data_IF_894049773834
#
_entry.id   IF_894049773834
#
_cell.length_a   1.000
_cell.length_b   1.000
_cell.length_c   1.000
_cell.angle_alpha   90.00
_cell.angle_beta   90.00
_cell.angle_gamma   90.00
#
_symmetry.space_group_name_H-M   'P 1'
#
loop_
_entity.id
_entity.type
_entity.pdbx_description
1 polymer ?
#
# COMPACT_ATOMS: atom_id res chain seq x y z
N UNK A 1 24.47 -3.42 -4.37
CA UNK A 1 23.47 -2.94 -3.49
C UNK A 1 23.16 -4.46 -3.08
N UNK A 2 22.26 -4.14 -1.91
CA UNK A 2 22.02 -5.50 -1.16
C UNK A 2 20.26 -5.94 -1.61
N UNK A 3 20.95 -7.27 -1.58
CA UNK A 3 18.99 -8.07 -1.80
C UNK A 3 17.76 -7.61 -0.92
N UNK A 4 16.77 -7.42 -0.74
CA UNK A 4 15.99 -7.22 0.03
C UNK A 4 15.41 -8.54 0.64
N UNK A 5 16.00 -8.73 1.71
CA UNK A 5 16.35 -10.31 2.38
C UNK A 5 14.59 -11.08 2.67
N UNK A 6 13.20 -9.88 3.14
CA UNK A 6 11.91 -10.40 3.27
C UNK A 6 11.73 -10.61 1.68
N UNK A 7 11.77 -10.06 0.47
CA UNK A 7 11.42 -9.93 -0.57
C UNK A 7 11.65 -11.33 -0.83
N UNK A 8 13.09 -11.43 -1.06
CA UNK A 8 13.98 -12.37 -1.66
C UNK A 8 13.24 -13.78 -0.55
N UNK A 9 13.44 -14.16 0.78
CA UNK A 9 12.92 -14.82 1.13
C UNK A 9 11.63 -15.09 0.66
N UNK A 10 10.41 -14.49 0.67
CA UNK A 10 9.15 -14.50 0.19
C UNK A 10 8.73 -14.73 -1.03
N UNK A 11 9.77 -14.55 -2.02
CA UNK A 11 9.68 -14.81 -3.79
C UNK A 11 10.36 -16.33 -4.11
N UNK A 12 11.31 -16.47 -3.05
CA UNK A 12 12.20 -17.78 -3.51
C UNK A 12 13.33 -17.36 -4.21
N UNK A 13 13.58 -16.51 -4.18
CA UNK A 13 14.98 -15.46 -5.21
C UNK A 13 15.14 -14.95 -4.91
N UNK A 14 16.52 -13.98 -5.16
CA UNK A 14 17.41 -12.72 -4.55
C UNK A 14 16.48 -11.27 -5.46
N UNK A 15 15.62 -10.80 -4.94
CA UNK A 15 15.12 -9.17 -4.81
C UNK A 15 15.99 -8.21 -4.57
N UNK A 16 16.79 -7.72 -5.66
CA UNK A 16 16.98 -6.16 -5.42
C UNK A 16 16.37 -5.45 -6.03
N UNK A 17 15.89 -4.22 -5.26
CA UNK A 17 15.49 -3.18 -5.07
C UNK A 17 15.85 -1.24 -4.52
N UNK A 18 15.68 -0.60 -5.19
CA UNK A 18 15.75 0.54 -4.83
C UNK A 18 14.68 1.57 -4.95
N UNK A 19 14.79 2.00 -3.80
CA UNK A 19 14.10 3.24 -3.84
C UNK A 19 14.79 4.50 -3.30
N UNK A 20 14.70 5.76 -4.23
CA UNK A 20 15.44 6.54 -4.78
C UNK A 20 14.17 8.02 -4.22
N UNK A 21 15.02 9.01 -3.99
CA UNK A 21 14.11 10.57 -4.03
C UNK A 21 13.99 11.09 -5.12
N UNK A 22 12.84 11.42 -6.03
CA UNK A 22 12.72 11.88 -7.07
C UNK A 22 13.21 12.95 -7.63
N UNK A 23 14.05 13.94 -6.54
CA UNK A 23 14.89 14.75 -6.41
C UNK A 23 16.55 14.91 -6.98
N UNK A 24 16.57 13.18 -6.59
CA UNK A 24 18.28 12.73 -6.30
C UNK A 24 18.49 12.69 -7.70
N UNK A 25 18.60 12.87 -8.39
CA UNK A 25 19.24 12.83 -9.74
C UNK A 25 20.93 12.23 -9.76
N UNK A 26 21.48 12.30 -8.75
CA UNK A 26 22.89 12.21 -8.87
C UNK A 26 22.56 10.00 -8.97
N UNK A 27 21.96 9.64 -7.76
CA UNK A 27 21.87 8.59 -7.39
C UNK A 27 20.68 8.28 -8.60
N UNK A 28 20.16 8.82 -9.02
CA UNK A 28 19.37 8.25 -10.39
C UNK A 28 20.31 7.85 -11.62
N UNK A 29 21.00 8.69 -11.52
CA UNK A 29 21.56 8.64 -12.93
C UNK A 29 22.61 7.56 -12.87
N UNK A 30 23.03 7.11 -11.10
CA UNK A 30 24.41 6.06 -10.88
C UNK A 30 23.76 4.60 -11.09
N UNK A 31 22.33 4.86 -10.65
CA UNK A 31 21.46 3.52 -10.92
C UNK A 31 21.54 3.55 -12.37
N UNK A 32 21.00 3.97 -13.17
CA UNK A 32 20.99 3.77 -14.44
C UNK A 32 22.35 3.41 -15.16
N UNK A 33 23.08 4.04 -14.97
CA UNK A 33 24.62 3.26 -15.63
C UNK A 33 24.73 2.18 -14.53
N UNK A 34 24.15 1.99 -13.72
CA UNK A 34 24.62 0.02 -13.18
C UNK A 34 23.48 -0.78 -13.50
N UNK A 35 22.70 -0.51 -14.61
CA UNK A 35 22.10 -1.28 -14.87
C UNK A 35 20.80 -1.34 -14.44
N UNK A 36 20.13 -0.78 -13.69
CA UNK A 36 18.81 -0.82 -12.77
C UNK A 36 18.13 0.20 -13.43
N UNK A 37 16.61 -0.16 -13.74
CA UNK A 37 15.23 -0.37 -14.50
C UNK A 37 14.64 0.73 -13.93
N UNK A 38 14.09 1.86 -14.64
CA UNK A 38 12.61 2.49 -13.75
C UNK A 38 11.57 1.66 -13.47
N UNK A 39 10.82 1.76 -12.30
CA UNK A 39 9.62 0.55 -12.45
C UNK A 39 8.40 1.24 -12.35
N UNK A 40 8.58 2.03 -11.15
CA UNK A 40 7.27 3.43 -10.43
C UNK A 40 7.72 4.22 -9.89
N UNK A 41 7.10 5.63 -10.01
CA UNK A 41 6.62 6.48 -8.88
C UNK A 41 5.78 6.37 -7.89
N UNK A 42 6.05 6.91 -6.80
CA UNK A 42 5.43 6.70 -5.24
C UNK A 42 5.20 7.86 -4.63
N UNK A 43 4.03 8.38 -4.63
CA UNK A 43 3.52 9.53 -3.91
C UNK A 43 3.92 9.23 -2.59
N UNK A 44 4.14 10.41 -1.59
CA UNK A 44 4.16 10.06 0.06
C UNK A 44 3.20 11.23 0.27
N UNK A 45 1.85 11.36 1.31
CA UNK A 45 1.03 12.11 1.61
C UNK A 45 1.19 12.18 3.27
N UNK A 46 0.62 13.27 3.58
CA UNK A 46 0.51 13.67 5.17
C UNK A 46 -0.61 14.19 5.04
N UNK A 47 -1.99 13.78 6.07
CA UNK A 47 -2.23 14.03 6.70
C UNK A 47 -3.08 14.60 7.85
N UNK A 48 -2.86 15.97 8.37
CA UNK A 48 -3.23 16.57 9.57
C UNK A 48 -4.14 15.88 10.02
N UNK A 49 -4.46 15.53 11.27
CA UNK A 49 -5.55 14.98 12.27
C UNK A 49 -6.28 16.12 12.88
N UNK A 50 -5.59 17.08 13.81
CA UNK A 50 -6.39 18.33 14.16
C UNK A 50 -7.45 19.02 13.85
N UNK A 51 -7.64 18.42 12.16
CA UNK A 51 -8.90 19.36 11.83
C UNK A 51 -9.88 18.78 11.52
N UNK A 52 -9.92 17.54 11.79
CA UNK A 52 -11.31 16.08 11.18
C UNK A 52 -11.55 15.78 12.97
N UNK A 53 -13.20 16.03 12.70
CA UNK A 53 -13.89 15.47 14.03
C UNK A 53 -14.07 13.85 13.79
N UNK A 54 -14.26 13.30 15.17
CA UNK A 54 -14.35 11.88 14.32
C UNK A 54 -15.66 11.90 14.16
N UNK A 55 -15.69 10.59 13.19
CA UNK A 55 -16.99 10.80 11.81
C UNK A 55 -17.35 9.54 12.66
N UNK A 56 -18.60 9.54 13.18
CA UNK A 56 -19.22 7.64 13.00
C UNK A 56 -18.81 6.98 11.59
N UNK A 57 -18.57 5.88 12.02
CA UNK A 57 -18.49 4.89 10.63
C UNK A 57 -19.17 3.99 10.90
N UNK A 58 -19.64 3.19 9.82
CA UNK A 58 -20.05 1.57 10.07
C UNK A 58 -18.91 0.51 10.00
N UNK A 59 -17.57 1.12 9.92
CA UNK A 59 -16.36 0.10 9.62
C UNK A 59 -16.28 -0.48 10.73
N UNK A 60 -15.91 -1.55 10.75
CA UNK A 60 -15.85 -2.92 11.88
C UNK A 60 -14.10 -3.04 11.66
N UNK A 61 -13.52 -3.28 13.11
CA UNK A 61 -12.35 -4.53 13.26
C UNK A 61 -12.44 -5.72 12.28
N UNK A 62 -11.81 -5.92 11.05
CA UNK A 62 -11.78 -6.89 10.67
C UNK A 62 -11.58 -8.26 11.80
N UNK A 63 -12.08 -9.46 11.51
CA UNK A 63 -11.56 -10.68 12.11
C UNK A 63 -10.96 -11.84 10.91
N UNK A 64 -10.77 -12.84 11.64
CA UNK A 64 -9.94 -14.20 11.00
C UNK A 64 -10.99 -14.71 10.13
N UNK A 65 -12.41 -14.61 10.85
CA UNK A 65 -13.72 -14.73 9.83
C UNK A 65 -13.55 -14.30 8.52
N UNK A 66 -12.91 -12.71 8.15
CA UNK A 66 -13.47 -12.22 6.84
C UNK A 66 -11.95 -12.47 6.12
N UNK A 67 -10.83 -13.10 6.47
CA UNK A 67 -10.03 -13.58 5.42
C UNK A 67 -10.10 -14.16 4.63
N UNK A 68 -11.22 -15.22 4.22
CA UNK A 68 -11.06 -15.52 2.84
C UNK A 68 -11.41 -14.44 2.15
N UNK A 69 -12.50 -13.53 2.34
CA UNK A 69 -12.94 -12.25 1.43
C UNK A 69 -11.93 -11.42 1.30
N UNK A 70 -11.10 -10.97 2.05
CA UNK A 70 -10.15 -10.15 2.18
C UNK A 70 -8.97 -10.64 1.05
N UNK A 71 -9.25 -11.90 1.39
CA UNK A 71 -7.81 -12.44 0.38
C UNK A 71 -8.29 -12.42 -1.20
N UNK A 72 -9.79 -12.40 -1.61
CA UNK A 72 -10.17 -12.26 -2.95
C UNK A 72 -9.97 -10.59 -3.08
N UNK A 73 -10.30 -9.81 -2.18
CA UNK A 73 -10.77 -8.22 -2.49
C UNK A 73 -9.13 -7.80 -2.73
N UNK A 74 -8.37 -8.22 -2.08
CA UNK A 74 -6.54 -7.81 -2.28
C UNK A 74 -5.60 -8.54 -3.05
N UNK A 75 -6.14 -9.51 -2.98
CA UNK A 75 -5.57 -10.18 -4.19
C UNK A 75 -5.66 -9.73 -5.15
N UNK A 76 -6.64 -9.49 -6.00
CA UNK A 76 -7.25 -8.70 -7.21
C UNK A 76 -6.71 -7.03 -7.22
N UNK A 77 -7.13 -6.13 -6.13
CA UNK A 77 -6.86 -5.02 -5.89
C UNK A 77 -6.00 -4.22 -6.85
N UNK A 78 -4.83 -5.36 -6.47
CA UNK A 78 -3.21 -3.92 -7.03
C UNK A 78 -2.50 -4.55 -8.20
N UNK A 79 -3.18 -5.21 -9.34
CA UNK A 79 -2.72 -5.52 -10.39
C UNK A 79 -1.46 -5.16 -10.87
N UNK A 80 -1.52 -3.46 -10.84
CA UNK A 80 -0.54 -2.90 -11.80
C UNK A 80 1.06 -1.93 -10.29
N UNK A 81 0.74 -2.66 -9.14
CA UNK A 81 1.96 -2.37 -8.42
C UNK A 81 3.19 -3.15 -8.90
N UNK A 82 4.53 -2.31 -8.04
CA UNK A 82 5.72 -2.56 -8.77
C UNK A 82 6.11 -4.04 -8.56
N UNK A 83 4.91 -4.98 -7.86
CA UNK A 83 5.12 -6.31 -7.81
C UNK A 83 4.18 -7.19 -9.43
N UNK A 84 4.52 -6.36 -10.63
CA UNK A 84 3.90 -6.59 -11.87
C UNK A 84 4.77 -7.44 -12.91
N UNK A 85 4.23 -7.93 -13.86
CA UNK A 85 5.18 -8.19 -15.18
C UNK A 85 5.52 -7.01 -15.35
N UNK A 86 7.15 -7.23 -15.89
CA UNK A 86 7.71 -8.39 -16.33
C UNK A 86 8.71 -8.98 -15.22
N UNK A 87 8.48 -8.34 -14.13
CA UNK A 87 9.72 -8.88 -13.03
C UNK A 87 8.77 -10.39 -11.69
N UNK A 88 7.28 -10.19 -12.40
CA UNK A 88 6.43 -10.57 -11.12
C UNK A 88 5.60 -11.33 -11.84
N UNK A 89 5.25 -12.65 -11.87
CA UNK A 89 3.79 -13.18 -12.73
C UNK A 89 2.90 -12.60 -11.84
N UNK A 90 1.65 -13.00 -12.44
CA UNK A 90 -0.08 -12.45 -11.90
C UNK A 90 -0.36 -12.99 -10.31
N UNK A 91 0.54 -14.18 -10.46
CA UNK A 91 -0.21 -15.23 -9.12
C UNK A 91 0.89 -14.50 -7.81
N UNK A 92 2.56 -13.89 -8.55
CA UNK A 92 2.90 -14.04 -7.45
C UNK A 92 2.38 -12.38 -7.13
N UNK A 93 2.25 -11.54 -7.54
CA UNK A 93 1.43 -10.19 -7.25
C UNK A 93 0.07 -10.62 -6.24
N UNK A 94 -1.23 -11.67 -6.58
CA UNK A 94 -1.89 -11.79 -6.26
C UNK A 94 -1.43 -12.83 -4.50
N UNK A 95 -0.69 -13.38 -4.36
CA UNK A 95 0.36 -14.31 -3.04
C UNK A 95 0.58 -12.63 -2.49
N UNK A 96 1.61 -11.83 -3.18
CA UNK A 96 1.65 -10.72 -2.00
C UNK A 96 0.92 -10.11 -0.94
N UNK A 97 -0.13 -9.69 -2.13
CA UNK A 97 -1.18 -8.85 -1.24
C UNK A 97 -1.98 -9.80 -0.34
N UNK A 98 -2.36 -10.94 -0.62
CA UNK A 98 -3.22 -12.00 0.04
C UNK A 98 -2.67 -12.15 1.04
N UNK A 99 -1.12 -12.03 1.23
CA UNK A 99 -0.48 -12.49 2.68
C UNK A 99 -0.05 -11.01 3.18
N UNK A 100 0.05 -10.01 2.70
CA UNK A 100 -0.36 -8.90 3.49
C UNK A 100 -1.32 -8.53 4.00
N UNK A 101 -2.57 -8.92 3.49
CA UNK A 101 -3.88 -8.51 4.54
C UNK A 101 -4.11 -9.53 5.34
N UNK A 102 -3.59 -11.11 5.16
CA UNK A 102 -3.32 -11.83 6.37
C UNK A 102 -2.59 -11.67 7.39
N UNK A 103 -1.34 -10.73 7.35
CA UNK A 103 -0.70 -10.58 8.27
C UNK A 103 -1.25 -9.25 8.99
N UNK A 104 -1.62 -8.48 8.28
CA UNK A 104 -2.35 -6.89 8.66
C UNK A 104 -3.84 -7.62 9.80
N UNK A 105 -4.39 -8.33 9.54
CA UNK A 105 -5.65 -8.95 10.20
C UNK A 105 -4.97 -9.41 11.53
N UNK A 106 -3.95 -10.62 11.42
CA UNK A 106 -3.36 -11.25 12.34
C UNK A 106 -2.11 -10.27 13.45
N UNK A 107 -2.20 -8.93 13.19
CA UNK A 107 -1.74 -8.27 13.74
C UNK A 107 -0.34 -7.82 14.11
N UNK A 108 0.51 -8.97 12.34
CA UNK A 108 2.00 -8.80 12.51
C UNK A 108 2.53 -7.92 11.50
N UNK A 109 1.80 -7.18 10.90
CA UNK A 109 2.24 -6.24 10.10
C UNK A 109 1.65 -4.68 10.04
N UNK A 110 -0.11 -4.94 10.66
CA UNK A 110 -0.40 -3.59 10.68
C UNK A 110 -1.20 -4.08 12.12
N UNK A 111 -1.61 -2.61 12.65
CA UNK A 111 -2.05 -2.91 14.07
C UNK A 111 -3.65 -3.38 14.15
N UNK A 112 -4.11 -2.68 13.22
CA UNK A 112 -5.63 -2.68 12.75
C UNK A 112 -5.80 -2.68 11.11
N UNK A 113 -6.71 -3.84 10.69
CA UNK A 113 -7.23 -3.53 9.33
C UNK A 113 -8.92 -3.77 9.92
N UNK A 114 -9.26 -2.54 9.04
CA UNK A 114 -10.75 -1.89 9.60
C UNK A 114 -11.69 -2.60 8.33
N UNK A 115 -13.08 -3.09 7.82
CA UNK A 115 -13.82 -3.57 7.06
C UNK A 115 -15.21 -2.43 6.87
N UNK A 116 -15.37 -2.29 6.02
CA UNK A 116 -16.98 -1.67 5.54
C UNK A 116 -17.79 -3.17 4.64
N UNK A 117 -19.05 -3.21 5.65
CA UNK A 117 -20.08 -4.35 5.04
C UNK A 117 -21.37 -3.63 4.85
N UNK A 118 -22.05 -4.05 3.66
CA UNK A 118 -23.22 -4.07 3.35
C UNK A 118 -24.28 -4.73 4.37
N UNK A 119 -25.95 -4.16 4.13
CA UNK A 119 -26.61 -4.91 5.45
C UNK A 119 -27.16 -6.34 5.48
N UNK A 120 -26.43 -7.10 4.52
CA UNK A 120 -25.91 -8.42 4.31
C UNK A 120 -24.85 -9.02 4.97
N UNK A 121 -24.35 -8.17 5.86
CA UNK A 121 -22.79 -8.09 5.80
C UNK A 121 -21.40 -8.57 5.39
N UNK A 122 -21.71 -8.70 3.94
CA UNK A 122 -20.86 -8.76 2.94
C UNK A 122 -19.57 -7.85 3.01
N UNK A 123 -18.30 -7.82 2.55
CA UNK A 123 -17.19 -6.95 2.71
C UNK A 123 -17.68 -6.57 1.87
N UNK A 124 -17.55 -4.51 1.48
CA UNK A 124 -17.13 -4.16 0.16
C UNK A 124 -15.82 -3.14 0.15
N UNK A 125 -14.95 -3.64 0.82
CA UNK A 125 -14.05 -2.55 1.29
C UNK A 125 -12.94 -2.90 2.13
N UNK A 126 -11.61 -2.70 2.36
CA UNK A 126 -11.27 -2.51 3.62
C UNK A 126 -9.87 -1.61 3.71
N UNK A 127 -9.52 -1.29 4.89
CA UNK A 127 -7.89 -0.54 4.85
C UNK A 127 -7.29 -0.67 6.09
N UNK A 128 -6.10 -1.17 6.06
CA UNK A 128 -4.77 -1.99 6.75
C UNK A 128 -4.55 -0.26 7.49
N UNK A 129 -4.38 -0.07 8.94
CA UNK A 129 -3.51 0.97 9.68
C UNK A 129 -2.68 0.62 10.31
N UNK A 130 -1.44 1.12 10.51
CA UNK A 130 -0.05 0.68 11.54
C UNK A 130 0.38 2.25 12.23
N UNK A 131 0.10 2.27 13.25
CA UNK A 131 1.34 2.82 14.21
C UNK A 131 2.46 3.38 13.43
N UNK A 132 3.45 4.12 13.36
CA UNK A 132 4.60 4.47 13.46
C UNK A 132 5.13 5.56 14.69
N UNK A 133 6.46 5.73 14.89
CA UNK A 133 7.28 6.86 15.78
C UNK A 133 6.77 7.82 15.55
N UNK A 134 6.95 8.94 16.63
CA UNK A 134 6.64 10.01 16.06
C UNK A 134 5.18 10.56 16.33
N UNK A 135 4.24 10.01 16.84
CA UNK A 135 2.38 10.15 16.57
C UNK A 135 2.48 9.83 15.30
N UNK A 136 2.75 9.24 14.25
CA UNK A 136 2.23 8.92 12.98
C UNK A 136 1.62 7.55 12.71
N UNK A 137 0.52 7.37 11.97
CA UNK A 137 -0.26 6.08 11.74
C UNK A 137 0.24 6.21 10.11
N UNK A 138 0.42 5.00 9.78
CA UNK A 138 -0.15 4.64 8.10
C UNK A 138 -0.47 4.26 7.50
N UNK A 139 -1.46 4.22 6.75
CA UNK A 139 -2.54 3.36 5.58
C UNK A 139 -1.18 2.26 5.25
N UNK A 140 -1.31 1.58 5.01
CA UNK A 140 -0.91 -0.14 4.66
C UNK A 140 -1.62 -0.25 2.74
N UNK A 141 -2.59 -0.70 3.53
CA UNK A 141 -3.75 -1.09 2.20
C UNK A 141 -4.91 -0.36 2.21
N UNK A 142 -5.58 -0.01 0.69
CA UNK A 142 -6.97 0.32 0.78
C UNK A 142 -7.91 -0.03 -0.42
N UNK A 143 -8.58 -1.17 -0.28
CA UNK A 143 -9.01 -1.59 -1.60
C UNK A 143 -10.83 -1.37 -1.39
N UNK A 144 -11.60 -1.24 -2.51
CA UNK A 144 -12.91 -1.30 -2.67
C UNK A 144 -13.47 -2.00 -3.51
N UNK A 145 -13.88 -2.67 -3.31
CA UNK A 145 -14.53 -3.74 -4.48
C UNK A 145 -14.91 -3.21 -6.06
N UNK A 146 -14.37 -3.75 -6.76
CA UNK A 146 -14.80 -2.46 -8.39
C UNK A 146 -16.45 -2.18 -8.65
N UNK A 147 -17.44 -2.70 -8.20
CA UNK A 147 -18.46 -3.01 -8.31
C UNK A 147 -19.33 -2.07 -6.80
N UNK A 148 -18.45 -1.63 -6.37
CA UNK A 148 -18.85 -0.74 -4.87
C UNK A 148 -18.08 0.74 -5.08
N UNK A 149 -17.60 1.31 -5.86
CA UNK A 149 -16.33 1.68 -6.10
C UNK A 149 -17.48 3.28 -6.11
N UNK A 150 -17.00 4.26 -6.14
CA UNK A 150 -17.73 5.38 -6.26
C UNK A 150 -19.27 5.69 -5.73
N UNK A 151 -19.41 4.62 -4.53
CA UNK A 151 -20.44 5.00 -3.58
C UNK A 151 -20.37 5.79 -1.72
N UNK A 152 -19.11 6.02 -2.04
CA UNK A 152 -18.31 6.77 0.00
C UNK A 152 -18.15 5.25 0.27
N UNK A 153 -17.82 4.72 0.17
CA UNK A 153 -17.30 3.59 0.49
C UNK A 153 -15.56 4.05 1.17
N UNK A 154 -15.12 4.14 -0.04
CA UNK A 154 -13.38 4.61 0.35
C UNK A 154 -13.50 6.02 1.17
N UNK A 155 -14.29 6.50 1.32
CA UNK A 155 -14.52 8.01 2.24
C UNK A 155 -14.85 7.30 3.81
N UNK A 156 -15.25 6.36 3.74
CA UNK A 156 -16.27 5.58 4.98
C UNK A 156 -14.71 4.86 5.80
N UNK A 157 -14.00 4.66 4.36
CA UNK A 157 -12.86 3.96 5.13
C UNK A 157 -11.43 4.73 5.35
N UNK A 158 -11.53 5.81 5.27
CA UNK A 158 -10.53 6.51 5.79
C UNK A 158 -10.45 7.06 6.48
N UNK A 159 -12.12 7.49 6.62
CA UNK A 159 -12.54 8.41 8.01
C UNK A 159 -12.25 7.48 9.57
N UNK A 160 -13.07 6.50 9.01
CA UNK A 160 -12.58 5.08 10.25
C UNK A 160 -11.01 4.87 10.79
N UNK A 161 -10.16 5.01 9.56
CA UNK A 161 -8.53 5.02 9.49
C UNK A 161 -8.19 6.22 10.15
N UNK A 162 -8.50 7.58 10.08
CA UNK A 162 -8.36 8.73 10.76
C UNK A 162 -9.06 8.48 12.21
N UNK A 163 -10.43 7.72 12.43
CA UNK A 163 -10.96 8.10 13.97
C UNK A 163 -9.71 7.31 14.86
N UNK A 164 -9.58 6.06 14.03
CA UNK A 164 -8.70 4.82 14.79
C UNK A 164 -7.38 5.88 15.10
N UNK A 165 -6.83 6.27 14.21
CA UNK A 165 -5.48 6.91 14.23
C UNK A 165 -5.17 7.75 15.66
N UNK A 166 -6.20 8.69 15.20
CA UNK A 166 -6.84 9.63 16.47
C UNK A 166 -7.08 8.91 17.96
N UNK A 167 -7.42 7.90 18.08
CA UNK A 167 -7.49 7.10 19.44
C UNK A 167 -6.12 6.45 19.61
N UNK A 168 -5.20 6.28 18.98
CA UNK A 168 -4.14 5.82 19.11
C UNK A 168 -3.19 7.08 19.50
N UNK A 169 -3.67 7.94 19.74
CA UNK A 169 -3.02 9.84 20.06
C UNK A 169 -1.95 10.00 18.55
N UNK A 170 -2.20 9.45 17.34
CA UNK A 170 -1.58 10.19 16.27
C UNK A 170 -1.78 11.17 15.80
N UNK A 171 -0.78 12.26 15.48
CA UNK A 171 -1.06 13.83 15.18
C UNK A 171 -1.23 13.65 13.57
N UNK A 172 -0.76 12.55 12.86
CA UNK A 172 -1.01 12.93 11.73
C UNK A 172 -0.75 11.03 10.69
N UNK A 173 -1.62 11.31 9.61
CA UNK A 173 -2.28 9.79 8.85
C UNK A 173 -1.02 9.94 7.73
N UNK A 174 -0.20 8.92 7.25
CA UNK A 174 0.41 8.99 6.28
C UNK A 174 0.18 8.26 5.17
N UNK A 175 0.31 8.60 3.88
CA UNK A 175 -0.30 7.59 3.10
C UNK A 175 0.36 7.42 1.80
N UNK A 176 0.38 6.28 1.23
CA UNK A 176 1.67 6.26 -0.15
C UNK A 176 0.54 5.65 -0.95
N UNK A 177 0.65 5.92 -2.43
CA UNK A 177 0.16 5.76 -3.54
C UNK A 177 1.16 6.03 -4.68
N UNK A 178 0.87 5.23 -6.01
CA UNK A 178 1.47 5.78 -6.76
C UNK A 178 1.84 6.73 -7.72
N UNK A 179 2.22 7.25 -8.44
CA UNK A 179 2.19 8.74 -9.18
C UNK A 179 1.27 8.40 -10.13
N UNK A 180 1.22 7.06 -10.62
CA UNK A 180 0.18 6.70 -12.02
C UNK A 180 -1.10 6.83 -11.59
N UNK A 181 -1.66 6.62 -10.00
CA UNK A 181 -2.86 6.34 -9.52
C UNK A 181 -3.69 7.32 -9.32
N UNK A 182 -3.97 8.48 -10.44
CA UNK A 182 -4.55 9.57 -10.23
C UNK A 182 -5.92 9.73 -9.72
N UNK A 183 -6.60 8.70 -9.61
CA UNK A 183 -7.96 8.80 -8.38
C UNK A 183 -7.41 8.85 -7.51
N UNK A 184 -6.64 7.70 -6.52
CA UNK A 184 -6.21 7.96 -5.23
C UNK A 184 -5.75 9.15 -5.17
N UNK A 185 -4.52 9.73 -6.14
CA UNK A 185 -4.29 11.40 -5.77
C UNK A 185 -5.32 12.24 -5.37
N UNK A 186 -5.96 11.92 -6.18
CA UNK A 186 -7.27 13.06 -6.10
C UNK A 186 -8.21 13.05 -4.82
N UNK A 187 -8.21 11.83 -4.73
CA UNK A 187 -9.22 11.59 -3.55
C UNK A 187 -8.46 11.54 -1.82
N UNK A 188 -7.10 11.44 -1.98
CA UNK A 188 -6.28 12.19 -0.60
C UNK A 188 -6.58 13.59 -0.77
N UNK A 189 -6.38 14.39 -2.18
CA UNK A 189 -6.07 16.07 -2.06
C UNK A 189 -7.46 16.19 -1.42
N UNK A 190 -8.62 15.65 -2.05
CA UNK A 190 -10.35 15.93 -1.76
C UNK A 190 -10.08 15.89 -0.14
N UNK A 191 -9.28 15.59 0.45
CA UNK A 191 -9.69 15.06 2.15
C UNK A 191 -8.71 15.79 2.86
N UNK A 192 -7.93 17.07 1.94
CA UNK A 192 -6.89 17.79 2.58
C UNK A 192 -5.55 17.28 2.85
N UNK A 193 -5.06 16.51 2.16
CA UNK A 193 -3.82 15.29 2.32
C UNK A 193 -3.34 16.15 1.29
N UNK A 194 -1.38 16.23 1.69
CA UNK A 194 -0.46 17.11 1.41
C UNK A 194 0.81 16.00 0.89
N UNK A 195 1.00 16.61 -0.33
CA UNK A 195 2.20 15.49 -1.00
C UNK A 195 3.19 16.39 0.11
N UNK A 196 4.50 15.07 0.32
CA UNK A 196 5.31 14.91 1.20
C UNK A 196 6.72 14.71 0.64
N UNK A 197 6.14 13.76 0.04
CA UNK A 197 7.99 13.27 -1.15
C UNK A 197 7.03 12.54 -2.30
N UNK A 198 8.88 12.62 -3.18
CA UNK A 198 8.16 11.70 -4.42
C UNK A 198 9.43 10.74 -4.35
N UNK A 199 8.93 9.33 -4.65
CA UNK A 199 10.33 8.23 -4.97
C UNK A 199 9.79 8.00 -6.49
N UNK A 200 10.92 7.25 -6.47
CA UNK A 200 11.30 6.34 -7.37
C UNK A 200 11.71 4.74 -7.31
N UNK A 201 11.08 3.82 -8.05
CA UNK A 201 11.41 2.26 -7.56
C UNK A 201 12.54 2.14 -8.63
N UNK A 202 13.33 1.51 -8.62
CA UNK A 202 13.81 0.54 -9.79
C UNK A 202 14.27 -0.68 -9.27
N UNK A 203 14.55 -1.32 -10.43
CA UNK A 203 15.07 -3.05 -10.23
C UNK A 203 16.23 -3.10 -11.41
N UNK A 204 17.05 -3.91 -10.97
CA UNK A 204 18.18 -4.42 -11.73
C UNK A 204 17.53 -4.82 -13.57
N UNK A 205 17.49 -4.30 -14.71
CA UNK A 205 17.38 -5.01 -15.74
C UNK A 205 17.18 -6.10 -15.90
N UNK A 206 16.36 -6.99 -16.50
CA UNK A 206 15.89 -8.83 -16.60
C UNK A 206 17.08 -9.00 -16.75
N UNK A 207 17.60 -9.06 -17.80
CA UNK A 207 18.99 -9.57 -18.76
C UNK A 207 20.02 -10.09 -17.24
N UNK A 208 19.84 -9.42 -16.48
CA UNK A 208 20.95 -9.86 -15.18
C UNK A 208 20.72 -11.23 -14.27
N UNK A 209 19.52 -11.65 -14.98
CA UNK A 209 19.17 -12.94 -14.38
C UNK A 209 18.94 -13.86 -15.13
N UNK A 210 19.23 -13.68 -16.59
CA UNK A 210 19.79 -15.00 -17.29
C UNK A 210 20.88 -15.14 -17.17
N UNK A 211 21.90 -14.29 -16.82
CA UNK A 211 23.58 -14.30 -16.52
C UNK A 211 23.70 -15.31 -15.84
N UNK A 212 23.22 -15.75 -14.77
CA UNK A 212 23.34 -16.75 -14.03
C UNK A 212 23.05 -18.30 -13.80
N UNK A 213 22.67 -18.49 -15.03
CA UNK A 213 22.17 -19.74 -15.35
C UNK A 213 22.94 -20.00 -16.75
N UNK A 214 23.86 -20.19 -17.34
CA UNK A 214 24.76 -20.21 -18.56
C UNK A 214 26.31 -20.68 -17.66
#
# INVERSE_FOLDING_TARGET
MKPDQWLSDFFGREIVQVKVAADDFTQIDRLQKQGFVFVEGELEFELPLATFSENMTACRPADMADLPDLGLLFGSAFPDSRFRLPYFSREENQRFYRTWIENAVKGQLDDISLVQCNADGQIQGAVTVRLLAEQQAKIGLLAVKPDCQQQGIGTELLNAAIAWAKQQNAKKLMITTQLSNQKAIRFYQAFGASIKAAYYWFYPALEKYNDEQS
#
